data_IF_790824896216
#
_entry.id   IF_790824896216
#
_cell.length_a   1.000
_cell.length_b   1.000
_cell.length_c   1.000
_cell.angle_alpha   90.00
_cell.angle_beta   90.00
_cell.angle_gamma   90.00
#
_symmetry.space_group_name_H-M   'P 1'
#
loop_
_entity.id
_entity.type
_entity.pdbx_description
1 polymer ?
#
# COMPACT_ATOMS: atom_id res chain seq x y z
N UNK A 1 20.40 -27.84 -4.65
CA UNK A 1 20.78 -26.65 -4.08
C UNK A 1 19.72 -25.87 -3.06
N UNK A 2 20.06 -25.21 -2.42
CA UNK A 2 18.95 -24.63 -1.00
C UNK A 2 18.04 -23.42 -2.14
N UNK A 3 16.78 -23.94 -1.90
CA UNK A 3 15.82 -22.43 -2.39
C UNK A 3 16.77 -21.40 -1.96
N UNK A 4 16.76 -20.29 -2.31
CA UNK A 4 16.79 -18.50 -1.94
C UNK A 4 15.64 -18.02 -0.94
N UNK A 5 15.89 -17.28 -0.27
CA UNK A 5 15.31 -16.29 0.15
C UNK A 5 14.44 -15.29 -0.01
N UNK A 6 13.67 -15.22 0.33
CA UNK A 6 12.37 -14.23 0.28
C UNK A 6 12.17 -12.96 0.73
N UNK A 7 12.04 -12.20 0.48
CA UNK A 7 12.14 -10.71 1.12
C UNK A 7 10.53 -9.97 1.11
N UNK A 8 9.75 -10.17 2.28
CA UNK A 8 8.50 -8.89 1.61
C UNK A 8 8.87 -7.65 2.19
N UNK A 9 9.15 -6.69 1.51
CA UNK A 9 9.43 -5.56 1.42
C UNK A 9 8.50 -4.04 1.80
N UNK A 10 8.65 -3.39 2.44
CA UNK A 10 7.58 -2.11 2.54
C UNK A 10 8.34 -1.46 2.09
N UNK A 11 8.11 -0.38 1.19
CA UNK A 11 9.04 0.71 0.69
C UNK A 11 8.63 2.24 0.58
N UNK A 12 7.68 2.07 1.55
CA UNK A 12 7.07 3.46 2.00
C UNK A 12 5.74 4.19 1.07
N UNK A 13 5.41 5.14 1.28
CA UNK A 13 3.88 6.13 0.43
C UNK A 13 4.34 6.43 -0.32
N UNK A 14 5.22 6.68 -1.27
CA UNK A 14 5.77 6.66 -2.19
C UNK A 14 6.81 7.72 -2.87
N UNK A 15 7.73 8.47 -1.72
CA UNK A 15 8.75 9.34 -1.38
C UNK A 15 9.64 8.27 -0.78
N UNK A 16 11.01 8.09 -1.71
CA UNK A 16 12.41 7.20 -2.13
C UNK A 16 12.63 7.30 -0.39
N UNK A 17 13.38 8.81 0.16
CA UNK A 17 13.90 9.04 1.14
C UNK A 17 13.27 8.48 2.71
N UNK A 18 11.77 7.57 2.33
CA UNK A 18 10.69 7.38 3.13
C UNK A 18 11.01 5.65 3.22
N UNK A 19 12.11 5.05 2.45
CA UNK A 19 12.70 3.67 2.52
C UNK A 19 13.18 3.87 3.47
N UNK A 20 13.08 2.76 4.14
CA UNK A 20 13.90 2.26 5.37
C UNK A 20 15.54 1.54 4.87
N UNK A 21 16.86 1.97 6.13
CA UNK A 21 17.70 1.37 5.21
C UNK A 21 17.66 -0.07 5.20
N UNK A 22 17.41 -1.02 6.19
CA UNK A 22 16.79 -2.07 5.61
C UNK A 22 16.41 -2.60 4.45
N UNK A 23 15.18 -2.12 4.18
CA UNK A 23 14.96 -1.98 2.96
C UNK A 23 15.64 -1.52 1.73
N UNK A 24 16.65 -0.45 1.59
CA UNK A 24 17.15 -0.06 0.80
C UNK A 24 18.01 -1.13 -0.05
N UNK A 25 18.87 -1.67 1.65
CA UNK A 25 19.71 -2.92 1.31
C UNK A 25 19.59 -3.99 1.00
N UNK A 26 18.11 -4.21 1.06
CA UNK A 26 18.17 -6.04 0.33
C UNK A 26 17.55 -5.52 -0.81
N UNK A 27 16.35 -4.16 -1.18
CA UNK A 27 16.20 -4.20 -2.85
C UNK A 27 17.65 -4.18 -3.79
N UNK A 28 18.82 -3.63 -3.19
CA UNK A 28 19.84 -3.26 -3.92
C UNK A 28 20.32 -4.89 -3.83
N UNK A 29 20.75 -5.56 -2.92
CA UNK A 29 21.30 -6.56 -2.87
C UNK A 29 20.66 -7.61 -3.51
N UNK A 30 19.03 -7.66 -3.94
CA UNK A 30 18.83 -9.15 -3.73
C UNK A 30 19.00 -9.46 -5.99
N UNK A 31 18.69 -11.11 -6.12
CA UNK A 31 18.90 -11.24 -7.53
C UNK A 31 17.47 -11.14 -8.04
N UNK A 32 16.13 -10.77 -7.91
CA UNK A 32 15.41 -10.92 -8.32
C UNK A 32 14.59 -9.41 -7.46
N UNK A 33 14.49 -8.52 -8.00
CA UNK A 33 13.54 -7.39 -7.43
C UNK A 33 12.33 -7.50 -8.07
N UNK A 34 11.09 -8.11 -7.11
CA UNK A 34 9.58 -8.14 -7.79
C UNK A 34 9.18 -6.81 -7.44
N UNK A 35 8.44 -5.72 -8.18
CA UNK A 35 7.53 -4.52 -8.13
C UNK A 35 6.17 -4.49 -8.68
N UNK A 36 5.07 -4.23 -8.31
CA UNK A 36 3.99 -4.21 -8.66
C UNK A 36 3.14 -3.19 -9.37
N UNK A 37 2.69 -3.51 -10.25
CA UNK A 37 1.85 -2.65 -11.17
C UNK A 37 0.37 -3.26 -11.15
N UNK A 38 -0.79 -2.72 -11.39
CA UNK A 38 -2.28 -2.67 -11.88
C UNK A 38 -2.37 -3.11 -12.76
N UNK A 39 -2.90 -4.25 -13.14
CA UNK A 39 -3.20 -4.37 -14.65
C UNK A 39 -3.16 -3.35 -15.42
N UNK A 40 -3.97 -2.22 -15.33
CA UNK A 40 -4.83 -1.17 -15.99
C UNK A 40 -3.40 -0.06 -16.27
N UNK A 41 -2.26 0.01 -16.22
CA UNK A 41 -1.25 1.45 -15.69
C UNK A 41 -0.13 0.91 -16.17
N UNK A 42 0.51 1.62 -17.35
CA UNK A 42 1.88 1.63 -17.89
C UNK A 42 2.73 1.80 -16.83
N UNK A 43 2.51 2.29 -15.74
CA UNK A 43 4.05 2.49 -14.91
C UNK A 43 3.50 2.05 -13.68
N UNK A 44 4.52 1.58 -12.92
CA UNK A 44 4.40 0.79 -11.38
C UNK A 44 5.50 2.43 -10.38
N UNK A 45 4.45 2.75 -9.58
CA UNK A 45 5.05 3.45 -8.50
C UNK A 45 6.08 2.81 -7.87
N UNK A 46 5.96 1.49 -7.43
CA UNK A 46 7.12 0.63 -6.74
C UNK A 46 8.11 0.41 -7.22
N UNK A 47 8.01 0.22 -8.49
CA UNK A 47 9.01 0.15 -9.57
C UNK A 47 10.47 1.83 -9.70
N UNK A 48 9.07 2.51 -9.80
CA UNK A 48 10.30 4.06 -10.09
C UNK A 48 10.99 4.17 -8.50
N UNK A 49 10.30 3.80 -7.43
CA UNK A 49 10.76 3.69 -6.19
C UNK A 49 12.10 3.21 -6.60
N UNK A 50 12.21 1.68 -6.49
CA UNK A 50 13.13 0.89 -6.45
C UNK A 50 14.33 1.65 -7.32
N UNK A 51 14.01 1.82 -8.92
CA UNK A 51 14.84 2.25 -9.72
C UNK A 51 15.82 3.50 -8.59
N UNK A 52 15.30 4.58 -8.05
CA UNK A 52 15.47 5.47 -7.48
C UNK A 52 16.76 5.62 -6.43
N UNK A 53 16.51 4.52 -6.31
CA UNK A 53 17.54 3.70 -4.79
C UNK A 53 18.85 3.43 -5.32
N UNK A 54 19.10 3.47 -6.56
CA UNK A 54 20.47 3.42 -7.29
C UNK A 54 20.26 1.81 -7.95
N UNK A 55 21.88 1.95 -8.36
CA UNK A 55 22.12 0.07 -9.16
C UNK A 55 21.40 -1.19 -8.27
N UNK A 56 21.01 -1.78 -8.94
CA UNK A 56 20.67 -2.83 -8.32
C UNK A 56 21.69 -4.06 -8.94
N UNK A 57 21.48 -5.28 -8.03
CA UNK A 57 23.01 -6.03 -7.83
C UNK A 57 22.38 -7.06 -9.41
N UNK A 58 20.98 -7.20 -8.81
CA UNK A 58 19.92 -8.11 -10.13
C UNK A 58 19.05 -7.09 -10.69
N UNK A 59 18.19 -8.17 -11.30
CA UNK A 59 17.29 -7.43 -12.25
C UNK A 59 15.86 -7.52 -11.50
N UNK A 60 14.94 -6.04 -12.14
CA UNK A 60 13.65 -5.82 -11.44
C UNK A 60 12.39 -6.60 -12.72
N UNK A 61 11.69 -6.95 -12.10
CA UNK A 61 10.67 -7.44 -12.59
C UNK A 61 9.17 -6.78 -12.20
N UNK A 62 8.09 -6.62 -13.04
CA UNK A 62 7.11 -6.05 -12.41
C UNK A 62 6.05 -6.92 -12.81
N UNK A 63 5.10 -7.51 -11.44
CA UNK A 63 4.12 -8.21 -11.44
C UNK A 63 2.59 -7.63 -11.62
N UNK A 64 1.62 -7.87 -12.68
CA UNK A 64 0.52 -6.96 -12.81
C UNK A 64 -0.32 -8.08 -11.74
N UNK A 65 -1.26 -7.17 -10.84
CA UNK A 65 -2.34 -7.44 -10.36
C UNK A 65 -3.16 -7.39 -10.60
N UNK A 66 -4.55 -7.81 -10.98
CA UNK A 66 -6.20 -7.54 -11.38
C UNK A 66 -6.75 -6.71 -10.33
N UNK A 67 -7.65 -6.06 -11.31
CA UNK A 67 -8.57 -5.62 -10.34
C UNK A 67 -9.93 -5.34 -10.79
N UNK A 68 -9.73 -6.85 -11.23
CA UNK A 68 -11.45 -7.21 -11.83
C UNK A 68 -12.06 -7.14 -10.82
N UNK A 69 -13.36 -7.34 -11.05
CA UNK A 69 -14.66 -7.92 -9.94
C UNK A 69 -15.03 -9.14 -9.96
N UNK A 70 -14.18 -10.11 -11.14
CA UNK A 70 -14.62 -10.94 -10.81
C UNK A 70 -13.28 -11.83 -9.73
N UNK A 71 -13.78 -12.96 -9.03
CA UNK A 71 -12.71 -13.04 -8.06
C UNK A 71 -11.77 -14.23 -8.20
N UNK A 72 -12.76 -15.39 -9.57
CA UNK A 72 -11.51 -16.28 -9.95
C UNK A 72 -10.51 -15.68 -10.50
N UNK A 73 -10.72 -14.67 -11.92
CA UNK A 73 -9.49 -13.62 -12.29
C UNK A 73 -8.44 -13.39 -11.52
N UNK A 74 -8.68 -12.73 -10.50
CA UNK A 74 -8.21 -12.08 -9.44
C UNK A 74 -6.72 -13.15 -8.60
N UNK A 75 -7.86 -14.34 -8.39
CA UNK A 75 -6.85 -15.56 -7.41
C UNK A 75 -6.07 -16.05 -8.79
N UNK A 76 -6.84 -16.57 -9.70
CA UNK A 76 -5.53 -16.95 -11.13
C UNK A 76 -4.34 -15.95 -11.33
N UNK A 77 -4.54 -14.86 -11.21
CA UNK A 77 -3.71 -13.81 -11.30
C UNK A 77 -2.37 -13.81 -9.78
N UNK A 78 -2.90 -13.76 -8.67
CA UNK A 78 -2.55 -13.87 -7.83
C UNK A 78 -1.16 -15.64 -7.68
N UNK A 79 -2.24 -16.52 -8.31
CA UNK A 79 -1.31 -18.06 -7.99
C UNK A 79 -0.27 -18.04 -9.10
N UNK A 80 -0.31 -17.09 -10.30
CA UNK A 80 0.72 -17.13 -11.68
C UNK A 80 1.84 -16.26 -11.07
N UNK A 81 1.84 -15.28 -10.39
CA UNK A 81 2.74 -14.10 -9.31
C UNK A 81 3.79 -15.36 -8.55
N UNK A 82 2.59 -15.48 -8.01
CA UNK A 82 3.11 -16.32 -6.54
C UNK A 82 4.22 -17.55 -7.41
N UNK A 83 3.98 -18.16 -8.34
CA UNK A 83 4.33 -19.43 -9.30
C UNK A 83 5.88 -18.66 -10.01
N UNK A 84 5.82 -17.48 -10.23
CA UNK A 84 6.84 -16.87 -10.66
C UNK A 84 7.72 -16.49 -9.75
N UNK A 85 7.41 -15.95 -8.81
CA UNK A 85 8.58 -16.32 -7.30
C UNK A 85 8.86 -17.09 -6.73
N UNK A 86 8.14 -18.06 -6.94
CA UNK A 86 8.64 -19.64 -6.30
C UNK A 86 9.73 -20.10 -7.56
N UNK A 87 9.16 -20.26 -8.56
CA UNK A 87 10.28 -20.82 -10.12
C UNK A 87 11.72 -19.94 -9.26
N UNK A 88 11.34 -18.56 -9.31
CA UNK A 88 13.32 -17.81 -8.67
C UNK A 88 13.61 -18.53 -7.47
N UNK A 89 12.92 -18.58 -6.54
CA UNK A 89 13.62 -19.26 -5.37
C UNK A 89 13.94 -20.92 -5.56
N UNK A 90 13.62 -21.52 -6.17
CA UNK A 90 13.94 -22.58 -6.75
C UNK A 90 14.97 -22.64 -7.39
N UNK A 91 15.08 -21.78 -8.18
CA UNK A 91 16.72 -21.83 -8.79
C UNK A 91 17.40 -21.25 -7.62
N UNK A 92 17.80 -20.89 -6.59
CA UNK A 92 18.43 -20.38 -5.62
C UNK A 92 18.77 -18.68 -5.84
N UNK A 93 18.07 -18.48 -6.05
CA UNK A 93 17.84 -16.92 -6.57
C UNK A 93 16.96 -16.08 -5.04
N UNK A 94 17.69 -15.14 -4.74
CA UNK A 94 17.28 -14.22 -3.01
C UNK A 94 16.21 -13.46 -3.97
N UNK A 95 14.81 -13.62 -3.83
CA UNK A 95 13.63 -12.59 -4.35
C UNK A 95 13.06 -11.53 -3.56
N UNK A 96 13.49 -10.37 -3.37
CA UNK A 96 12.52 -9.26 -2.91
C UNK A 96 11.00 -8.79 -3.24
N UNK A 97 10.40 -8.80 -2.44
CA UNK A 97 8.87 -8.38 -3.46
C UNK A 97 8.71 -6.79 -2.81
N UNK A 98 8.82 -5.90 -3.54
CA UNK A 98 9.00 -4.47 -2.81
C UNK A 98 7.08 -3.81 -3.31
N UNK A 99 6.63 -3.73 -1.87
CA UNK A 99 5.29 -2.99 -2.07
C UNK A 99 5.45 -1.50 -1.53
N UNK A 100 4.48 -1.00 -2.20
CA UNK A 100 4.35 0.68 -1.69
C UNK A 100 3.29 0.48 0.01
N UNK A 101 3.98 1.44 0.72
CA UNK A 101 3.44 1.19 2.18
C UNK A 101 4.13 0.23 3.08
N UNK A 102 3.59 -0.38 3.50
CA UNK A 102 4.21 -1.65 4.33
C UNK A 102 3.55 -2.80 4.22
N UNK A 103 5.02 -3.93 4.14
CA UNK A 103 4.68 -5.14 3.66
C UNK A 103 3.47 -6.33 4.12
N UNK A 104 3.09 -6.28 5.15
CA UNK A 104 2.05 -6.65 5.68
C UNK A 104 0.60 -5.66 5.83
N UNK A 105 0.73 -4.85 6.11
CA UNK A 105 -0.73 -3.44 5.97
C UNK A 105 -1.19 -3.77 4.78
N UNK A 106 -2.36 -4.38 4.63
CA UNK A 106 -3.28 -4.29 2.90
C UNK A 106 -2.35 -4.11 1.92
N UNK A 107 -1.39 -5.22 1.86
CA UNK A 107 -0.48 -5.31 0.79
C UNK A 107 -0.93 -6.98 -0.27
N UNK A 108 -0.34 -6.36 -1.56
CA UNK A 108 -0.85 -7.48 -2.45
C UNK A 108 0.51 -8.60 -1.57
N UNK A 109 1.36 -8.50 -0.94
CA UNK A 109 2.36 -9.85 -0.56
C UNK A 109 1.76 -10.52 0.29
N UNK A 110 0.49 -9.93 1.11
CA UNK A 110 0.16 -11.03 2.03
C UNK A 110 -0.72 -12.02 1.33
N UNK A 111 -1.03 -11.69 0.13
CA UNK A 111 -2.07 -12.94 -0.87
C UNK A 111 -1.19 -13.64 -1.45
N UNK A 112 0.33 -13.22 -2.12
CA UNK A 112 1.41 -14.30 -2.38
C UNK A 112 2.00 -15.27 -1.41
N UNK A 113 2.30 -14.30 -0.22
CA UNK A 113 3.23 -15.32 0.79
C UNK A 113 2.71 -16.72 1.16
N UNK A 114 1.26 -17.26 1.52
CA UNK A 114 0.81 -18.01 1.62
C UNK A 114 0.72 -19.22 0.60
N UNK A 115 0.77 -18.91 -0.76
CA UNK A 115 0.81 -19.58 -1.81
C UNK A 115 2.64 -20.01 -2.13
N UNK A 116 3.25 -19.12 -1.58
CA UNK A 116 4.67 -19.38 -1.58
C UNK A 116 5.07 -20.41 -0.67
N UNK A 117 5.08 -20.34 0.54
CA UNK A 117 5.09 -21.09 1.50
C UNK A 117 4.21 -22.69 1.66
N UNK A 118 3.04 -22.52 0.55
CA UNK A 118 3.03 -23.54 0.09
C UNK A 118 3.52 -24.93 -0.98
N UNK A 119 4.16 -23.71 -2.08
CA UNK A 119 4.67 -24.43 -2.64
C UNK A 119 5.91 -24.71 -2.42
N UNK A 120 6.74 -24.29 -1.36
CA UNK A 120 8.21 -24.17 -0.58
C UNK A 120 8.10 -24.17 0.34
N UNK A 121 7.69 -25.49 1.30
CA UNK A 121 7.85 -25.60 2.53
C UNK A 121 9.27 -25.24 3.37
N UNK A 122 9.78 -24.24 4.26
CA UNK A 122 10.90 -24.52 4.92
C UNK A 122 11.56 -23.16 4.24
N UNK A 123 10.69 -22.47 2.93
CA UNK A 123 11.20 -20.96 2.31
C UNK A 123 11.58 -20.49 3.27
N UNK A 124 13.15 -19.39 3.54
CA UNK A 124 13.29 -18.83 4.26
C UNK A 124 12.58 -17.56 3.76
N UNK A 125 11.94 -16.56 4.84
CA UNK A 125 11.10 -15.76 5.22
C UNK A 125 11.26 -14.08 5.47
N UNK A 126 12.12 -13.38 5.42
CA UNK A 126 12.18 -12.03 5.84
C UNK A 126 11.04 -11.05 5.15
N UNK A 127 10.87 -10.06 6.76
CA UNK A 127 9.49 -9.56 6.43
C UNK A 127 10.37 -8.12 6.76
N UNK A 128 10.65 -6.98 5.81
CA UNK A 128 10.66 -5.48 6.58
C UNK A 128 9.27 -5.01 6.44
N UNK A 129 9.06 -3.81 7.59
CA UNK A 129 8.43 -3.21 7.64
C UNK A 129 8.57 -1.63 6.61
N UNK A 130 7.33 -1.11 6.19
CA UNK A 130 7.73 0.21 5.58
C UNK A 130 6.61 0.92 6.26
N UNK A 131 7.03 2.91 5.61
CA UNK A 131 6.14 3.71 6.21
C UNK A 131 4.73 3.43 5.94
N UNK A 132 3.60 3.77 6.50
CA UNK A 132 2.41 3.61 5.85
C UNK A 132 2.15 4.89 5.59
N UNK A 133 0.86 4.86 4.63
CA UNK A 133 0.30 6.38 4.13
C UNK A 133 -0.13 7.16 4.97
N UNK A 134 -1.17 6.37 5.98
CA UNK A 134 -1.29 7.24 6.93
C UNK A 134 -0.21 8.16 8.05
N UNK A 135 0.50 7.32 8.28
CA UNK A 135 1.30 7.83 9.11
C UNK A 135 2.31 8.76 8.55
N UNK A 136 2.30 8.80 7.12
CA UNK A 136 3.38 9.80 6.41
C UNK A 136 2.03 11.54 6.06
N UNK A 137 0.83 10.76 6.01
CA UNK A 137 0.18 12.05 6.10
C UNK A 137 -0.43 12.71 7.07
N UNK A 138 0.31 12.14 8.44
CA UNK A 138 -0.02 12.50 9.67
C UNK A 138 1.54 13.46 10.01
N UNK A 139 2.32 12.94 9.29
CA UNK A 139 3.16 13.45 9.04
C UNK A 139 3.47 14.89 8.76
N UNK A 140 2.68 14.42 7.48
CA UNK A 140 2.70 15.94 6.01
C UNK A 140 2.17 16.97 6.67
N UNK A 141 1.09 16.65 7.57
CA UNK A 141 0.10 17.64 8.22
C UNK A 141 0.42 18.38 9.18
N UNK A 142 1.33 17.78 9.88
CA UNK A 142 2.19 18.17 11.55
C UNK A 142 1.49 17.91 12.53
N UNK A 143 0.66 16.78 12.78
CA UNK A 143 -0.73 17.02 13.30
C UNK A 143 -0.30 15.40 13.87
N UNK A 144 -0.47 14.68 15.01
CA UNK A 144 -0.47 13.38 16.03
C UNK A 144 -1.76 12.82 15.03
N UNK A 145 -1.72 11.43 14.35
CA UNK A 145 -2.52 10.54 13.65
C UNK A 145 -3.01 10.42 14.71
N UNK A 146 -2.72 9.49 16.52
CA UNK A 146 -3.30 9.51 17.52
C UNK A 146 -3.01 9.86 18.52
N UNK A 147 -3.52 10.47 19.38
CA UNK A 147 -2.71 10.67 21.26
C UNK A 147 -3.49 10.08 22.46
N UNK A 148 -2.80 10.33 23.43
CA UNK A 148 -2.91 9.37 24.31
C UNK A 148 -4.77 9.31 24.84
N UNK A 149 -4.91 7.88 24.75
CA UNK A 149 -6.93 7.26 25.22
C UNK A 149 -7.09 7.44 23.85
N UNK A 150 -6.59 7.64 22.54
CA UNK A 150 -7.20 7.68 21.32
C UNK A 150 -7.10 6.38 20.32
N UNK A 151 -8.37 5.90 20.08
CA UNK A 151 -8.17 4.76 19.42
C UNK A 151 -8.22 4.90 17.58
N UNK A 152 -6.86 3.86 16.91
CA UNK A 152 -6.72 4.21 15.69
C UNK A 152 -7.31 3.13 15.02
N UNK A 153 -8.35 3.47 14.28
CA UNK A 153 -9.40 2.20 13.01
C UNK A 153 -8.69 2.86 11.44
N UNK A 154 -8.38 1.54 11.04
CA UNK A 154 -8.03 1.53 9.70
C UNK A 154 -9.12 0.76 8.86
N UNK A 155 -9.92 1.45 7.45
CA UNK A 155 -10.75 0.82 6.69
C UNK A 155 -9.97 1.00 5.95
N UNK A 156 -9.72 -0.30 4.66
CA UNK A 156 -8.77 -0.62 3.51
C UNK A 156 -9.55 -0.28 2.35
N UNK A 157 -10.82 -0.50 2.30
CA UNK A 157 -11.66 -0.31 0.78
C UNK A 157 -12.92 -0.28 1.43
N UNK A 158 -14.21 0.13 0.91
CA UNK A 158 -15.63 0.57 1.35
C UNK A 158 -16.35 0.66 -0.02
N UNK A 159 -17.79 -0.15 -0.61
CA UNK A 159 -18.79 0.00 -1.46
C UNK A 159 -19.40 1.80 -0.72
N UNK A 160 -19.95 2.36 -2.09
CA UNK A 160 -21.09 3.19 -1.77
C UNK A 160 -21.75 3.42 -0.75
N UNK A 161 -22.68 1.85 -0.66
CA UNK A 161 -23.43 1.32 -0.28
C UNK A 161 -23.05 1.56 1.88
N UNK A 162 -21.63 0.83 1.94
CA UNK A 162 -21.15 0.76 3.08
C UNK A 162 -20.67 2.20 3.43
N UNK A 163 -19.94 3.46 2.80
CA UNK A 163 -19.70 4.61 2.90
C UNK A 163 -20.55 5.41 4.07
N UNK A 164 -21.96 4.93 3.66
CA UNK A 164 -22.81 5.60 4.29
C UNK A 164 -23.32 4.92 6.08
N UNK A 165 -22.65 3.79 6.23
CA UNK A 165 -22.71 3.18 7.31
C UNK A 165 -21.41 3.47 8.30
N UNK A 166 -20.39 4.05 7.83
CA UNK A 166 -19.16 4.27 8.21
C UNK A 166 -19.70 5.52 10.27
N UNK A 167 -18.66 4.74 10.95
CA UNK A 167 -19.11 5.34 11.82
C UNK A 167 -17.86 6.13 12.07
N UNK A 168 -17.44 7.71 12.77
CA UNK A 168 -16.68 8.03 13.74
C UNK A 168 -16.47 8.17 14.99
N UNK A 169 -16.37 7.53 15.46
CA UNK A 169 -16.30 7.45 16.97
C UNK A 169 -15.67 8.86 17.58
N UNK A 170 -16.14 9.10 18.70
CA UNK A 170 -15.13 10.08 19.68
C UNK A 170 -14.21 9.67 20.24
N UNK A 171 -13.03 10.26 20.40
CA UNK A 171 -11.80 9.85 20.65
C UNK A 171 -11.00 8.35 19.92
N UNK A 172 -11.25 9.07 18.72
CA UNK A 172 -10.62 8.21 17.18
C UNK A 172 -10.37 8.85 16.51
N UNK A 173 -9.06 7.99 16.02
CA UNK A 173 -8.91 8.62 14.20
C UNK A 173 -9.00 7.78 13.38
N UNK A 174 -10.34 7.91 12.36
CA UNK A 174 -10.22 6.78 11.63
C UNK A 174 -9.70 6.85 9.91
N UNK A 175 -9.05 6.42 9.56
CA UNK A 175 -7.72 5.87 8.14
C UNK A 175 -9.07 5.58 7.23
N UNK A 176 -9.46 6.02 6.03
CA UNK A 176 -10.16 5.83 5.12
C UNK A 176 -9.33 5.74 4.08
N UNK A 177 -8.75 4.01 3.19
CA UNK A 177 -8.20 4.30 2.12
C UNK A 177 -8.76 3.87 0.89
N UNK A 178 -8.27 4.37 -0.06
CA UNK A 178 -8.24 3.94 -1.78
C UNK A 178 -10.10 4.39 -1.36
N UNK A 179 -10.52 5.73 -1.15
CA UNK A 179 -11.42 6.44 -1.16
C UNK A 179 -12.11 6.52 -2.69
N UNK A 180 -11.12 6.48 -4.08
CA UNK A 180 -11.59 6.59 -5.16
C UNK A 180 -12.69 6.38 -5.79
N UNK A 181 -12.84 4.98 -5.25
CA UNK A 181 -14.52 4.69 -5.63
C UNK A 181 -15.49 4.52 -5.14
N UNK A 182 -15.67 5.21 -4.21
CA UNK A 182 -16.57 5.78 -3.14
C UNK A 182 -16.76 6.86 -3.02
N UNK A 183 -16.16 7.88 -3.52
CA UNK A 183 -15.81 9.37 -3.26
C UNK A 183 -17.38 10.78 -3.10
N UNK A 184 -17.92 10.13 -3.86
CA UNK A 184 -19.42 10.47 -3.85
C UNK A 184 -20.09 10.48 -2.46
N UNK A 185 -20.23 8.99 -2.12
CA UNK A 185 -21.08 8.33 -1.29
C UNK A 185 -20.31 9.16 0.23
N UNK A 186 -19.13 8.45 -0.07
CA UNK A 186 -17.64 9.28 1.30
C UNK A 186 -17.59 10.66 1.73
N UNK A 187 -18.17 12.02 0.35
CA UNK A 187 -18.19 13.26 0.88
C UNK A 187 -19.85 13.32 1.47
N UNK A 188 -20.33 12.92 0.93
CA UNK A 188 -21.75 13.18 1.52
C UNK A 188 -21.92 12.53 3.05
N UNK A 189 -21.12 11.08 3.57
CA UNK A 189 -21.52 10.80 4.52
C UNK A 189 -20.75 11.75 5.80
N UNK A 190 -19.45 12.28 5.04
CA UNK A 190 -18.78 13.44 6.03
C UNK A 190 -19.06 14.29 6.43
N UNK A 191 -20.24 15.36 5.60
CA UNK A 191 -20.83 16.25 5.44
C UNK A 191 -21.59 16.31 6.78
N UNK A 192 -21.74 15.31 7.04
CA UNK A 192 -22.46 14.89 8.58
C UNK A 192 -21.64 15.19 9.78
N UNK A 193 -20.03 15.25 9.63
CA UNK A 193 -19.61 14.71 10.74
C UNK A 193 -19.14 16.05 11.22
N UNK A 194 -20.19 16.77 12.16
CA UNK A 194 -19.82 18.48 12.03
C UNK A 194 -18.69 18.53 13.23
N UNK A 195 -18.03 17.86 14.35
CA UNK A 195 -17.07 18.19 15.31
C UNK A 195 -15.82 16.97 14.79
N UNK A 196 -15.51 16.92 13.64
CA UNK A 196 -14.30 16.09 13.03
C UNK A 196 -13.58 17.11 12.20
N UNK A 197 -11.79 16.97 12.71
CA UNK A 197 -10.82 17.13 11.44
C UNK A 197 -11.16 16.57 10.66
N UNK A 198 -11.39 16.96 9.24
CA UNK A 198 -10.51 15.70 8.14
C UNK A 198 -9.66 16.74 7.14
N UNK A 199 -8.99 15.31 7.41
CA UNK A 199 -7.35 15.43 6.54
C UNK A 199 -7.52 14.76 5.08
N UNK A 200 -7.63 15.17 3.73
CA UNK A 200 -7.48 14.44 2.48
C UNK A 200 -6.03 14.32 1.88
N UNK A 201 -5.71 13.67 1.65
CA UNK A 201 -4.04 13.26 1.10
C UNK A 201 -3.66 11.92 -0.24
N UNK A 202 -3.66 12.67 -1.29
CA UNK A 202 -3.56 12.46 -2.64
C UNK A 202 -1.83 12.38 -3.01
N UNK A 203 -1.81 10.95 -3.42
CA UNK A 203 0.09 10.86 -4.19
C UNK A 203 0.99 11.61 -3.28
N UNK A 204 0.73 10.89 -1.45
CA UNK A 204 1.55 11.61 -0.57
C UNK A 204 2.82 11.17 -0.62
N UNK A 205 4.04 11.96 -0.92
CA UNK A 205 5.22 11.97 -1.18
C UNK A 205 5.78 11.75 -2.79
N UNK A 206 4.74 11.78 -3.52
CA UNK A 206 4.72 11.74 -4.91
C UNK A 206 4.73 12.83 -5.82
N UNK A 207 5.28 13.05 -6.88
CA UNK A 207 4.95 14.53 -7.76
C UNK A 207 3.46 14.51 -7.61
N UNK A 208 2.66 15.53 -7.96
CA UNK A 208 1.41 16.11 -7.87
C UNK A 208 0.85 15.51 -6.04
N UNK A 209 1.48 15.60 -5.19
CA UNK A 209 1.35 16.04 -4.05
C UNK A 209 -0.01 16.54 -3.64
N UNK A 210 -0.89 16.16 -2.69
CA UNK A 210 -1.79 17.23 -2.05
C UNK A 210 -1.94 16.82 -0.68
N UNK A 211 -2.66 18.08 0.35
CA UNK A 211 -2.80 17.66 1.13
C UNK A 211 -3.78 18.81 1.59
N UNK A 212 -5.15 18.79 1.88
CA UNK A 212 -6.08 19.39 2.04
C UNK A 212 -6.95 18.74 3.71
N UNK A 213 -7.18 20.07 4.43
CA UNK A 213 -8.07 20.26 5.66
C UNK A 213 -9.68 20.22 5.21
N UNK A 214 -10.44 19.64 5.26
CA UNK A 214 -11.41 19.36 5.08
C UNK A 214 -11.77 18.78 3.79
N UNK A 215 -13.29 19.26 3.13
CA UNK A 215 -13.97 18.33 1.65
C UNK A 215 -14.01 18.23 0.73
N UNK A 216 -13.66 20.29 0.26
CA UNK A 216 -13.80 20.38 -0.39
C UNK A 216 -12.52 20.06 -1.87
N UNK A 217 -11.76 19.41 -1.55
CA UNK A 217 -10.55 18.96 -2.58
C UNK A 217 -10.73 17.97 -2.61
N UNK A 218 -12.27 17.26 -2.23
CA UNK A 218 -12.78 15.78 -2.90
C UNK A 218 -13.85 16.01 -4.15
N UNK A 219 -13.92 17.23 -4.12
CA UNK A 219 -15.00 17.84 -5.12
C UNK A 219 -13.89 18.11 -6.21
N UNK A 220 -13.14 18.63 -6.31
CA UNK A 220 -12.74 19.37 -7.45
C UNK A 220 -11.89 18.95 -8.18
N UNK A 221 -11.95 17.33 -8.24
CA UNK A 221 -10.65 16.57 -9.40
C UNK A 221 -11.64 15.36 -9.42
N UNK A 222 -11.08 14.77 -10.13
CA UNK A 222 -10.91 13.55 -10.71
C UNK A 222 -10.63 12.43 -9.73
N UNK A 223 -11.31 11.22 -9.29
CA UNK A 223 -10.62 10.59 -8.28
C UNK A 223 -8.95 9.90 -8.32
N UNK A 224 -8.43 10.24 -7.36
CA UNK A 224 -7.17 9.21 -7.77
C UNK A 224 -7.18 8.09 -6.67
N UNK A 225 -6.37 7.44 -7.35
CA UNK A 225 -6.09 5.99 -6.59
C UNK A 225 -5.72 5.59 -5.35
N UNK A 226 -4.08 6.67 -5.44
CA UNK A 226 -3.55 6.55 -4.15
C UNK A 226 -3.61 7.99 -3.21
N UNK A 227 -5.11 8.28 -3.19
CA UNK A 227 -5.84 8.69 -1.64
C UNK A 227 -6.23 7.91 -0.69
N UNK A 228 -6.43 8.74 0.06
CA UNK A 228 -6.53 8.47 1.60
C UNK A 228 -7.37 9.85 2.58
N UNK A 229 -8.59 9.33 3.23
CA UNK A 229 -9.00 10.39 4.29
C UNK A 229 -8.50 9.81 5.28
N UNK A 230 -8.62 11.12 6.76
CA UNK A 230 -8.37 10.88 7.70
C UNK A 230 -9.65 11.69 8.59
N UNK A 231 -10.35 10.99 9.07
CA UNK A 231 -11.21 11.56 9.91
C UNK A 231 -11.30 11.55 11.65
N UNK A 232 -10.42 12.58 11.81
CA UNK A 232 -10.24 12.42 14.00
C UNK A 232 -11.65 14.04 14.37
N UNK A 233 -12.11 12.59 15.44
CA UNK A 233 -13.17 13.10 16.47
C UNK A 233 -12.33 13.01 18.16
N UNK A 234 -12.79 14.40 18.09
CA UNK A 234 -12.13 14.75 19.83
C UNK A 234 -13.60 13.70 20.96
#
# INVERSE_FOLDING_TARGET
>A
MAAGKLYGVGIGPGDPGLVTLRAAEILRGADVVFTVASANRTHSVSRAIVESLGPLRGEARTLSFSMSRDAAVRTACVEANAKAIADELKAGRDCAFATLGDAMTYSTFGYVLPLIRRALPGVEVEIVPGVTSFAHLAARAGRPLVEDGEELRVVPAFRADQAARLTFPPGSATVLLKTYRSREALHARLEQEQDATILYGERLGMEGERLCEGLDAMRERPAEYLSLVLVKKK
#
